data_IF_140908791914
#
_entry.id   IF_140908791914
#
_cell.length_a   1.000
_cell.length_b   1.000
_cell.length_c   1.000
_cell.angle_alpha   90.00
_cell.angle_beta   90.00
_cell.angle_gamma   90.00
#
_symmetry.space_group_name_H-M   'P 1'
#
loop_
_entity.id
_entity.type
_entity.pdbx_description
1 polymer ?
#
# COMPACT_ATOMS: atom_id res chain seq x y z
N UNK A 1 14.97 4.88 -32.26
CA UNK A 1 15.25 3.87 -31.10
C UNK A 1 14.49 2.97 -30.56
N UNK A 2 14.32 1.95 -31.04
CA UNK A 2 13.31 0.97 -30.34
C UNK A 2 13.53 0.96 -28.41
N UNK A 3 12.61 0.89 -27.89
CA UNK A 3 12.64 1.35 -26.71
C UNK A 3 11.57 -0.12 -25.87
N UNK A 4 12.19 -0.59 -24.53
CA UNK A 4 12.07 -1.47 -24.00
C UNK A 4 10.89 -0.94 -22.48
N UNK A 5 10.18 -1.47 -22.33
CA UNK A 5 9.39 -1.35 -21.29
C UNK A 5 9.44 -2.20 -20.01
N UNK A 6 10.66 -1.43 -19.10
CA UNK A 6 10.95 -2.11 -17.71
C UNK A 6 9.73 -1.77 -16.66
N UNK A 7 8.48 -3.01 -16.46
CA UNK A 7 8.25 -2.69 -15.22
C UNK A 7 9.15 -3.51 -13.96
N UNK A 8 9.54 -2.96 -12.99
CA UNK A 8 9.84 -3.18 -11.24
C UNK A 8 8.96 -2.81 -10.52
N UNK A 9 9.27 -3.85 -9.57
CA UNK A 9 8.22 -3.85 -8.40
C UNK A 9 9.59 -3.47 -7.21
N UNK A 10 8.66 -2.81 -6.56
CA UNK A 10 9.71 -2.22 -4.88
C UNK A 10 8.67 -2.16 -4.19
N UNK A 11 9.38 -1.96 -2.78
CA UNK A 11 8.76 -2.13 -1.41
C UNK A 11 9.70 -0.43 -0.99
N UNK A 12 8.93 0.04 0.39
CA UNK A 12 9.49 1.22 1.00
C UNK A 12 9.01 1.89 2.28
N UNK A 13 9.71 2.39 3.50
CA UNK A 13 9.26 2.77 4.26
C UNK A 13 8.47 4.12 4.47
N UNK A 14 7.00 3.91 4.91
CA UNK A 14 5.89 5.38 4.58
C UNK A 14 6.89 6.29 5.13
N UNK A 15 7.64 6.46 6.54
CA UNK A 15 7.63 7.02 7.29
C UNK A 15 8.97 8.16 6.99
N UNK A 16 9.70 7.43 5.91
CA UNK A 16 10.48 8.50 5.07
C UNK A 16 10.34 9.79 3.82
N UNK A 17 9.40 9.74 3.81
CA UNK A 17 8.71 10.28 2.44
C UNK A 17 6.81 10.98 2.68
N UNK A 18 7.12 11.59 2.26
CA UNK A 18 5.52 13.03 1.71
C UNK A 18 4.68 11.90 0.69
N UNK A 19 4.67 10.64 0.71
CA UNK A 19 3.58 10.07 -0.20
C UNK A 19 4.76 9.34 -1.40
N UNK A 20 3.80 8.94 -2.35
CA UNK A 20 4.95 7.92 -3.10
C UNK A 20 4.72 9.31 -4.47
N UNK A 21 3.66 10.08 -4.97
CA UNK A 21 3.81 10.69 -5.62
C UNK A 21 4.26 12.19 -5.77
N UNK A 22 5.18 12.78 -6.83
CA UNK A 22 5.78 13.55 -6.76
C UNK A 22 5.50 15.11 -6.46
N UNK A 23 5.89 15.68 -5.44
CA UNK A 23 5.10 16.72 -4.71
C UNK A 23 6.28 17.67 -4.84
N UNK A 24 5.93 19.57 -5.19
CA UNK A 24 7.25 20.04 -4.67
C UNK A 24 8.00 20.34 -3.72
N UNK A 25 9.19 20.84 -3.61
CA UNK A 25 9.88 20.10 -2.55
C UNK A 25 9.76 19.75 -1.15
N UNK A 26 9.49 18.53 -1.47
CA UNK A 26 9.10 17.60 -0.48
C UNK A 26 9.74 16.46 -0.95
N UNK A 27 10.70 14.93 -0.17
CA UNK A 27 11.07 13.91 -0.57
C UNK A 27 9.65 12.93 -0.78
N UNK A 28 9.59 12.17 -2.18
CA UNK A 28 8.66 11.17 -2.46
C UNK A 28 9.36 10.48 -3.03
N UNK A 29 8.87 9.13 -3.12
CA UNK A 29 9.01 7.88 -3.68
C UNK A 29 9.18 7.77 -5.13
N UNK A 30 8.27 8.39 -5.84
CA UNK A 30 8.60 8.47 -7.51
C UNK A 30 9.57 9.75 -7.69
N UNK A 31 9.61 10.59 -7.23
CA UNK A 31 10.93 11.64 -6.93
C UNK A 31 12.26 10.78 -7.05
N UNK A 32 12.48 10.20 -6.52
CA UNK A 32 13.67 9.82 -6.01
C UNK A 32 14.17 8.81 -7.37
N UNK A 33 12.88 7.41 -8.19
CA UNK A 33 12.97 6.87 -9.02
C UNK A 33 13.69 8.06 -10.32
N UNK A 34 13.08 9.21 -10.27
CA UNK A 34 12.61 10.17 -11.25
C UNK A 34 14.23 10.47 -11.29
N UNK A 35 14.77 11.23 -10.17
CA UNK A 35 15.76 11.55 -9.66
C UNK A 35 17.08 10.44 -10.13
N UNK A 36 17.22 9.14 -9.98
CA UNK A 36 17.78 8.06 -10.45
C UNK A 36 17.56 8.24 -11.64
N UNK A 37 16.78 7.68 -12.20
CA UNK A 37 16.59 7.06 -13.46
C UNK A 37 17.42 8.64 -15.09
N UNK A 38 16.76 9.84 -14.53
CA UNK A 38 17.34 10.93 -15.22
C UNK A 38 18.61 11.47 -14.65
N UNK A 39 18.98 11.72 -14.05
CA UNK A 39 19.97 12.30 -12.93
C UNK A 39 21.31 11.56 -12.91
N UNK A 40 21.27 10.24 -12.29
CA UNK A 40 22.41 9.50 -11.83
C UNK A 40 22.88 8.62 -13.15
N UNK A 41 21.65 8.08 -13.73
CA UNK A 41 21.50 6.74 -14.65
C UNK A 41 21.51 7.31 -15.81
N UNK A 42 20.90 8.39 -16.18
CA UNK A 42 20.97 9.58 -17.21
C UNK A 42 19.89 8.06 -18.52
N UNK A 43 19.35 7.52 -18.50
CA UNK A 43 18.21 6.57 -19.04
C UNK A 43 16.91 7.06 -19.56
N UNK A 44 16.67 8.14 -19.49
CA UNK A 44 15.65 8.88 -19.86
C UNK A 44 15.21 10.07 -19.68
N UNK A 45 15.23 10.97 -20.61
CA UNK A 45 14.92 12.61 -20.69
C UNK A 45 13.87 13.14 -20.32
N UNK A 46 12.49 12.08 -20.21
CA UNK A 46 11.28 12.59 -20.07
C UNK A 46 10.44 13.32 -18.45
N UNK A 47 9.92 14.17 -18.92
CA UNK A 47 9.17 14.54 -17.99
C UNK A 47 9.22 13.88 -16.51
N UNK A 48 8.06 13.04 -16.81
CA UNK A 48 7.25 12.29 -15.50
C UNK A 48 7.32 10.94 -16.35
N UNK A 49 8.46 10.72 -16.38
CA UNK A 49 9.23 8.97 -16.42
C UNK A 49 8.64 7.63 -15.52
N UNK A 50 8.08 7.45 -14.53
CA UNK A 50 7.76 6.42 -13.68
C UNK A 50 6.80 6.13 -13.12
N UNK A 51 5.45 5.94 -14.09
CA UNK A 51 4.43 5.78 -13.38
C UNK A 51 4.02 4.49 -12.42
N UNK A 52 3.16 5.20 -11.33
CA UNK A 52 3.35 4.06 -10.27
C UNK A 52 2.22 3.07 -10.05
N UNK A 53 1.55 1.82 -9.68
CA UNK A 53 0.43 0.94 -9.46
C UNK A 53 -0.91 2.10 -9.26
N UNK A 54 -0.31 2.24 -7.74
CA UNK A 54 -0.95 2.87 -6.39
C UNK A 54 0.00 4.18 -5.85
N UNK A 55 -0.71 5.27 -5.71
CA UNK A 55 -0.75 6.37 -4.37
C UNK A 55 -1.10 6.12 -3.35
N UNK A 56 0.24 6.03 -2.39
CA UNK A 56 -0.25 6.13 -1.38
C UNK A 56 0.22 7.44 -0.47
N UNK A 57 -0.10 7.49 0.87
CA UNK A 57 0.11 9.15 1.54
C UNK A 57 1.32 8.96 2.17
N UNK A 58 1.30 10.04 2.71
CA UNK A 58 2.61 10.12 3.83
C UNK A 58 2.37 9.40 5.10
N UNK A 59 3.74 8.63 5.29
CA UNK A 59 3.42 7.80 6.12
C UNK A 59 2.62 5.98 6.26
N UNK A 60 2.24 6.04 5.03
CA UNK A 60 1.73 5.06 4.44
C UNK A 60 2.97 3.79 4.17
N UNK A 61 3.00 2.83 4.69
CA UNK A 61 4.31 1.81 4.13
C UNK A 61 3.64 1.06 3.15
N UNK A 62 4.71 0.63 2.37
CA UNK A 62 4.43 -0.72 1.24
C UNK A 62 5.20 -1.68 1.33
N UNK A 63 5.30 -2.76 1.06
CA UNK A 63 5.42 -4.11 0.92
C UNK A 63 5.77 -4.44 -0.59
N UNK A 64 5.16 -4.08 -1.32
CA UNK A 64 4.96 -3.99 -2.71
C UNK A 64 4.26 -2.84 -3.44
N UNK A 65 4.71 -2.16 -4.47
CA UNK A 65 4.45 -1.75 -5.31
C UNK A 65 5.22 -1.93 -6.57
N UNK A 66 4.32 -1.18 -7.93
CA UNK A 66 5.18 -1.15 -9.15
C UNK A 66 5.09 -0.11 -9.75
N UNK A 67 6.27 -0.13 -10.97
CA UNK A 67 6.26 0.94 -11.57
C UNK A 67 6.79 0.35 -12.76
N UNK A 68 7.09 1.47 -13.88
CA UNK A 68 7.99 1.17 -14.93
C UNK A 68 8.95 2.49 -15.50
N UNK A 69 9.79 1.97 -16.73
CA UNK A 69 10.65 2.54 -17.03
C UNK A 69 10.38 2.53 -18.71
N UNK A 70 10.52 3.44 -19.57
CA UNK A 70 10.82 3.14 -20.73
C UNK A 70 12.45 3.34 -21.11
N UNK A 71 13.20 2.59 -21.79
CA UNK A 71 14.75 2.71 -21.94
C UNK A 71 15.00 2.18 -23.31
N UNK A 72 16.47 2.21 -23.83
CA UNK A 72 16.80 1.87 -25.16
C UNK A 72 16.75 0.58 -24.99
N UNK A 73 16.49 -0.35 -26.00
CA UNK A 73 16.26 -1.47 -26.03
C UNK A 73 17.84 -2.03 -25.99
N UNK A 74 18.69 -1.75 -26.87
CA UNK A 74 19.96 -1.97 -27.01
C UNK A 74 20.49 -2.20 -25.59
N UNK A 75 20.32 -1.29 -24.44
CA UNK A 75 20.52 -0.94 -23.31
C UNK A 75 20.29 -2.42 -22.40
N UNK A 76 18.74 -2.43 -22.59
CA UNK A 76 18.58 -3.70 -21.38
C UNK A 76 18.95 -5.09 -22.41
N UNK A 77 19.06 -5.28 -23.74
CA UNK A 77 19.75 -6.35 -23.85
C UNK A 77 21.02 -6.68 -23.41
N UNK A 78 21.95 -5.33 -23.33
CA UNK A 78 23.16 -5.96 -22.53
C UNK A 78 23.41 -6.18 -21.00
N UNK A 79 21.95 -5.31 -20.43
CA UNK A 79 22.05 -5.80 -19.07
C UNK A 79 21.10 -6.75 -18.56
N UNK A 80 20.07 -6.87 -19.01
CA UNK A 80 19.21 -7.72 -18.42
C UNK A 80 18.60 -7.28 -16.89
N UNK A 81 17.69 -8.07 -16.29
CA UNK A 81 17.58 -7.85 -15.34
C UNK A 81 18.39 -7.91 -13.90
N UNK A 82 19.54 -8.46 -13.90
CA UNK A 82 20.45 -8.55 -12.93
C UNK A 82 21.21 -6.99 -13.00
N UNK A 83 21.33 -6.84 -14.34
CA UNK A 83 21.86 -5.30 -14.44
C UNK A 83 21.23 -4.05 -14.45
N UNK A 84 20.15 -4.29 -14.30
CA UNK A 84 19.37 -3.29 -13.81
C UNK A 84 19.30 -3.30 -12.88
N UNK A 85 18.91 -4.67 -11.79
CA UNK A 85 18.84 -4.69 -10.68
C UNK A 85 19.95 -4.08 -9.79
N UNK A 86 21.25 -4.50 -10.35
CA UNK A 86 22.30 -3.63 -9.68
C UNK A 86 22.42 -2.35 -9.84
N UNK A 87 22.43 -1.75 -11.44
CA UNK A 87 22.27 -0.03 -11.45
C UNK A 87 21.02 0.52 -10.76
N UNK A 88 19.85 0.16 -10.47
CA UNK A 88 19.17 0.69 -9.75
C UNK A 88 19.52 0.78 -8.04
N UNK A 89 19.16 -0.79 -7.74
CA UNK A 89 19.66 -0.72 -6.57
C UNK A 89 20.86 0.06 -5.89
N UNK A 90 22.25 0.29 -6.23
CA UNK A 90 23.60 0.76 -5.67
C UNK A 90 22.59 2.40 -5.83
N UNK A 91 21.81 3.05 -5.94
CA UNK A 91 21.26 4.28 -6.20
C UNK A 91 20.54 4.55 -5.61
N UNK A 92 19.68 3.66 -4.75
CA UNK A 92 18.33 3.91 -4.13
C UNK A 92 18.84 3.63 -2.73
N UNK A 93 18.37 4.80 -2.35
CA UNK A 93 18.11 4.82 -0.63
C UNK A 93 17.67 3.70 -0.21
N UNK A 94 17.93 3.30 1.64
CA UNK A 94 17.75 2.08 2.57
C UNK A 94 16.26 2.33 2.44
N UNK A 95 15.81 3.60 2.28
CA UNK A 95 14.16 3.60 2.34
C UNK A 95 13.54 2.49 1.67
N UNK A 96 14.15 2.24 0.03
CA UNK A 96 13.32 1.50 -0.30
C UNK A 96 14.04 0.52 -1.19
N UNK A 97 13.08 -0.75 -1.56
CA UNK A 97 13.96 -1.38 -1.85
C UNK A 97 13.45 -2.18 -3.01
N UNK A 98 14.23 -2.72 -3.86
CA UNK A 98 13.93 -2.91 -5.33
C UNK A 98 13.96 -4.64 -5.23
N UNK A 99 12.38 -5.03 -5.73
CA UNK A 99 12.31 -6.18 -5.21
C UNK A 99 12.66 -7.33 -6.59
N UNK A 100 12.27 -6.81 -7.88
CA UNK A 100 12.54 -7.23 -9.21
C UNK A 100 12.57 -6.16 -10.39
N UNK A 101 12.79 -6.52 -11.62
CA UNK A 101 12.25 -5.90 -12.99
C UNK A 101 12.48 -6.65 -14.21
N UNK A 102 11.42 -6.76 -14.79
CA UNK A 102 11.13 -7.55 -16.38
C UNK A 102 10.83 -6.74 -17.74
N UNK A 103 11.13 -7.22 -18.52
CA UNK A 103 10.82 -6.51 -19.83
C UNK A 103 9.11 -6.88 -19.78
N UNK A 104 7.81 -6.02 -20.37
CA UNK A 104 6.95 -5.95 -20.41
C UNK A 104 6.30 -5.52 -21.71
N UNK A 105 5.36 -5.93 -22.21
CA UNK A 105 4.55 -5.09 -22.91
C UNK A 105 4.85 -3.72 -23.35
N UNK A 106 4.62 -2.78 -24.30
CA UNK A 106 5.07 -1.93 -24.56
C UNK A 106 3.20 -0.80 -24.22
N UNK A 107 2.65 -1.93 -24.28
CA UNK A 107 1.10 -1.55 -23.54
C UNK A 107 0.68 -1.61 -22.70
N UNK A 108 1.71 -2.30 -21.37
CA UNK A 108 1.33 -2.46 -20.26
C UNK A 108 1.29 -1.53 -19.16
N UNK A 109 0.64 -1.18 -18.49
CA UNK A 109 0.66 -0.14 -17.67
C UNK A 109 0.71 -1.00 -16.06
N UNK A 110 1.23 -0.21 -15.05
CA UNK A 110 1.11 -0.30 -13.67
C UNK A 110 -0.05 -0.65 -13.03
N UNK A 111 -1.15 1.10 -13.97
CA UNK A 111 -2.30 1.18 -13.08
C UNK A 111 -3.45 -0.09 -13.83
N UNK A 112 -3.12 -0.68 -14.80
CA UNK A 112 -3.93 -1.76 -15.05
C UNK A 112 -3.74 -3.17 -14.16
N UNK A 113 -3.54 -2.88 -12.92
CA UNK A 113 -3.97 -3.91 -11.81
C UNK A 113 -5.08 -4.88 -11.53
N UNK A 114 -4.57 -6.20 -11.41
CA UNK A 114 -5.69 -6.68 -10.98
C UNK A 114 -6.54 -6.84 -9.63
N UNK A 115 -6.00 -6.63 -8.73
CA UNK A 115 -5.94 -6.20 -7.31
C UNK A 115 -4.88 -5.52 -6.72
N UNK A 116 -5.26 -4.84 -5.55
CA UNK A 116 -4.38 -4.13 -4.17
C UNK A 116 -4.91 -4.89 -3.27
N UNK A 117 -4.16 -5.45 -2.50
CA UNK A 117 -4.33 -5.47 -0.97
C UNK A 117 -3.82 -4.71 -0.12
N UNK A 118 -4.54 -4.35 0.95
CA UNK A 118 -3.81 -3.43 2.09
C UNK A 118 -4.03 -4.05 3.54
N UNK A 119 -3.41 -3.83 4.34
CA UNK A 119 -3.01 -4.39 5.75
C UNK A 119 -3.57 -3.24 6.57
N UNK A 120 -4.13 -3.21 7.59
CA UNK A 120 -4.23 -1.85 8.47
C UNK A 120 -4.45 -2.56 9.52
N UNK A 121 -3.00 -2.21 10.65
CA UNK A 121 -2.83 -2.98 11.78
C UNK A 121 -3.61 -2.30 12.93
N UNK A 122 -5.02 -2.61 12.90
CA UNK A 122 -5.30 -1.69 14.36
C UNK A 122 -5.15 -1.84 16.09
N UNK A 123 -4.37 -3.01 16.10
CA UNK A 123 -3.68 -2.75 17.85
C UNK A 123 -3.18 -2.15 17.81
N UNK A 124 -2.86 -1.19 17.03
CA UNK A 124 -1.64 -0.02 17.21
C UNK A 124 -2.42 1.05 17.14
N UNK A 125 -3.91 1.35 17.14
CA UNK A 125 -4.38 2.37 17.81
C UNK A 125 -4.85 2.37 19.45
N UNK A 126 -4.87 3.84 19.46
CA UNK A 126 -4.68 3.73 20.72
C UNK A 126 -6.58 3.64 21.51
N UNK A 127 -6.50 2.97 22.42
CA UNK A 127 -8.05 2.29 22.61
C UNK A 127 -8.42 1.16 22.44
N UNK A 128 -7.38 0.09 21.69
CA UNK A 128 -8.04 -1.00 21.20
C UNK A 128 -7.96 -1.78 21.94
N UNK A 129 -9.35 -2.79 22.24
CA UNK A 129 -9.78 -3.81 22.68
C UNK A 129 -9.48 -5.42 21.76
N UNK A 130 -8.86 -5.99 22.08
CA UNK A 130 -9.50 -7.53 21.35
C UNK A 130 -10.87 -7.82 21.23
N UNK A 131 -11.48 -7.69 19.85
CA UNK A 131 -12.26 -8.00 19.57
C UNK A 131 -12.95 -9.92 19.99
N UNK A 132 -14.56 -9.51 19.69
CA UNK A 132 -14.93 -10.79 19.01
C UNK A 132 -14.77 -11.30 17.83
N UNK A 133 -14.21 -12.51 17.72
CA UNK A 133 -13.66 -12.55 16.14
C UNK A 133 -14.88 -12.68 15.65
N UNK A 134 -16.32 -13.25 15.44
CA UNK A 134 -17.55 -13.93 14.98
C UNK A 134 -17.86 -12.06 14.43
N UNK A 135 -17.88 -11.40 15.26
CA UNK A 135 -18.48 -9.79 15.15
C UNK A 135 -17.62 -9.27 14.83
N UNK A 136 -16.20 -9.12 14.19
CA UNK A 136 -15.21 -8.76 14.06
C UNK A 136 -15.39 -8.60 12.29
N UNK A 137 -15.49 -10.64 12.10
CA UNK A 137 -15.26 -10.58 10.87
C UNK A 137 -16.48 -10.12 10.19
N UNK A 138 -17.82 -10.09 11.07
CA UNK A 138 -19.62 -9.62 10.03
C UNK A 138 -18.85 -8.46 10.42
N UNK A 139 -18.18 -7.40 10.81
CA UNK A 139 -18.03 -6.18 10.54
C UNK A 139 -17.31 -5.51 9.76
N UNK A 140 -16.18 -6.34 9.14
CA UNK A 140 -14.99 -6.40 8.38
C UNK A 140 -16.18 -6.66 6.78
N UNK A 141 -16.96 -7.87 6.92
CA UNK A 141 -18.09 -8.17 5.94
C UNK A 141 -19.00 -6.96 5.10
N UNK A 142 -19.14 -6.13 5.85
CA UNK A 142 -20.18 -4.90 5.74
C UNK A 142 -19.24 -4.19 5.03
N UNK A 143 -18.18 -4.04 4.34
CA UNK A 143 -17.27 -3.36 3.66
C UNK A 143 -16.97 -4.23 2.18
N UNK A 144 -18.10 -5.58 2.07
CA UNK A 144 -17.38 -6.19 1.09
C UNK A 144 -18.21 -5.72 -0.34
N UNK A 145 -18.28 -5.41 -1.56
CA UNK A 145 -19.12 -5.60 -2.96
C UNK A 145 -18.90 -4.24 -3.18
N UNK A 146 -20.09 -3.95 -4.35
CA UNK A 146 -19.84 -2.51 -4.64
C UNK A 146 -20.88 -1.62 -3.94
N UNK A 147 -20.04 -0.79 -3.88
CA UNK A 147 -20.53 0.53 -3.16
C UNK A 147 -20.18 2.21 -3.85
N UNK A 148 -20.79 3.00 -3.42
CA UNK A 148 -20.27 4.14 -3.58
C UNK A 148 -19.66 4.93 -2.27
N UNK A 149 -18.55 5.01 -2.49
CA UNK A 149 -17.47 5.78 -1.27
C UNK A 149 -17.92 6.67 -0.82
N UNK A 150 -18.71 7.54 -0.36
CA UNK A 150 -18.56 8.75 -0.52
C UNK A 150 -18.49 9.81 0.66
N UNK A 151 -18.87 8.47 1.55
CA UNK A 151 -18.77 8.83 2.95
C UNK A 151 -17.36 8.22 4.07
N UNK A 152 -16.78 6.97 2.79
CA UNK A 152 -15.49 6.60 3.22
C UNK A 152 -14.29 7.03 2.46
N UNK A 153 -14.50 8.48 1.90
CA UNK A 153 -13.18 8.86 0.64
C UNK A 153 -13.19 9.94 1.01
N UNK A 154 -12.09 10.50 0.80
CA UNK A 154 -12.06 12.10 0.04
C UNK A 154 -12.20 12.02 -1.24
N UNK A 155 -13.41 12.88 -1.34
CA UNK A 155 -13.94 13.12 -3.15
C UNK A 155 -13.42 13.93 -3.32
N UNK A 156 -13.07 13.48 -5.33
CA UNK A 156 -12.28 14.21 -5.77
C UNK A 156 -13.53 14.82 -7.23
N UNK A 157 -13.12 16.11 -7.66
CA UNK A 157 -14.15 17.05 -8.15
C UNK A 157 -14.44 16.10 -9.30
N UNK A 158 -15.62 15.47 -10.11
CA UNK A 158 -15.64 14.85 -11.44
C UNK A 158 -14.96 13.43 -11.64
N UNK A 159 -14.90 12.64 -10.21
CA UNK A 159 -14.63 11.25 -10.24
C UNK A 159 -15.65 10.21 -9.30
N UNK A 160 -15.94 9.56 -9.87
CA UNK A 160 -17.03 8.80 -9.68
C UNK A 160 -16.34 7.71 -8.11
N UNK A 161 -17.05 7.82 -7.16
CA UNK A 161 -16.85 7.25 -6.04
C UNK A 161 -17.15 5.50 -5.74
N UNK A 162 -17.36 5.16 -6.78
CA UNK A 162 -18.27 4.09 -6.72
C UNK A 162 -16.87 2.81 -7.13
N UNK A 163 -16.95 1.75 -6.11
CA UNK A 163 -15.68 1.06 -6.20
C UNK A 163 -16.15 -0.51 -5.48
N UNK A 164 -15.39 -1.79 -6.19
CA UNK A 164 -15.84 -3.16 -5.76
C UNK A 164 -14.52 -3.17 -4.34
N UNK A 165 -15.05 -3.68 -3.24
CA UNK A 165 -14.21 -4.23 -2.78
C UNK A 165 -14.64 -6.12 -2.36
N UNK A 166 -13.53 -6.22 -2.91
CA UNK A 166 -13.61 -7.70 -3.28
C UNK A 166 -13.52 -8.87 -1.83
N UNK A 167 -13.11 -8.12 -0.89
CA UNK A 167 -12.69 -9.23 0.26
C UNK A 167 -12.82 -7.91 1.45
N UNK A 168 -12.65 -7.85 2.58
CA UNK A 168 -12.61 -7.31 3.74
C UNK A 168 -12.67 -8.30 5.18
N UNK A 169 -11.54 -8.84 5.62
CA UNK A 169 -11.16 -9.79 6.39
C UNK A 169 -10.46 -9.77 7.57
N UNK A 170 -10.62 -10.07 8.80
CA UNK A 170 -9.79 -10.11 10.07
C UNK A 170 -8.33 -10.13 9.81
N UNK A 171 -7.19 -9.82 10.06
CA UNK A 171 -5.87 -10.29 9.68
C UNK A 171 -5.37 -10.65 11.16
N UNK A 172 -5.28 -11.78 11.24
CA UNK A 172 -5.20 -12.50 12.08
C UNK A 172 -3.69 -13.00 12.70
N UNK A 173 -2.98 -12.83 13.58
CA UNK A 173 -1.04 -12.92 13.66
C UNK A 173 -1.66 -13.92 14.92
N UNK A 174 -0.90 -14.77 15.06
CA UNK A 174 -0.62 -15.38 16.30
C UNK A 174 -1.98 -15.84 16.62
N UNK A 175 -2.64 -16.29 16.10
CA UNK A 175 -3.99 -16.56 17.23
C UNK A 175 -5.17 -15.35 17.42
N UNK A 176 -4.70 -13.85 17.26
CA UNK A 176 -5.17 -12.85 17.70
C UNK A 176 -5.54 -11.99 16.41
N UNK A 177 -6.66 -11.07 16.20
CA UNK A 177 -6.59 -10.48 15.65
C UNK A 177 -5.98 -8.54 15.76
N UNK A 178 -5.15 -8.72 14.91
CA UNK A 178 -3.97 -7.09 14.65
C UNK A 178 -4.64 -6.46 14.14
N UNK A 179 -5.63 -6.27 13.14
CA UNK A 179 -6.48 -5.31 12.44
C UNK A 179 -7.26 -6.49 11.27
N UNK A 180 -7.19 -5.88 9.94
CA UNK A 180 -7.81 -6.02 8.76
C UNK A 180 -7.06 -6.08 7.51
N UNK A 181 -7.63 -7.03 6.70
CA UNK A 181 -6.85 -7.00 4.67
C UNK A 181 -7.81 -6.79 4.30
N UNK A 182 -7.70 -5.82 3.75
CA UNK A 182 -8.81 -5.86 2.39
C UNK A 182 -8.20 -5.78 1.19
N UNK A 183 -9.31 -6.22 -0.15
CA UNK A 183 -8.81 -6.48 -1.10
C UNK A 183 -9.59 -5.86 -2.22
N UNK A 184 -9.27 -5.11 -3.00
CA UNK A 184 -10.19 -4.19 -4.46
C UNK A 184 -8.99 -4.31 -5.50
N UNK A 185 -9.76 -4.13 -6.61
CA UNK A 185 -9.35 -3.51 -8.22
C UNK A 185 -8.78 -2.29 -7.94
N UNK A 186 -9.45 -0.76 -7.18
CA UNK A 186 -8.79 0.05 -6.89
C UNK A 186 -9.69 0.92 -5.65
N UNK A 187 -8.70 1.71 -4.95
CA UNK A 187 -8.81 2.10 -3.67
C UNK A 187 -9.02 3.74 -4.17
N UNK A 188 -10.29 4.68 -3.52
CA UNK A 188 -10.31 5.96 -3.71
C UNK A 188 -9.02 6.75 -2.43
N UNK A 189 -8.74 7.57 -2.70
CA UNK A 189 -8.31 8.56 -1.72
C UNK A 189 -8.54 8.43 -0.20
N UNK A 190 -7.96 8.20 0.66
CA UNK A 190 -8.29 7.79 2.13
C UNK A 190 -9.23 6.76 2.32
N UNK A 191 -9.77 5.89 1.41
CA UNK A 191 -10.71 5.09 1.60
C UNK A 191 -11.02 3.92 2.55
N UNK A 192 -9.32 3.37 2.43
CA UNK A 192 -8.90 2.46 3.51
C UNK A 192 -8.73 2.52 4.65
N UNK A 193 -8.16 3.99 5.04
CA UNK A 193 -7.94 4.49 6.39
C UNK A 193 -9.27 5.08 6.87
N UNK A 194 -10.42 5.69 6.13
CA UNK A 194 -11.85 5.71 6.72
C UNK A 194 -12.58 4.44 7.28
N UNK A 195 -12.06 3.63 6.79
CA UNK A 195 -12.99 1.99 6.67
C UNK A 195 -12.14 1.94 7.98
N UNK A 196 -10.91 1.84 8.25
CA UNK A 196 -10.34 1.19 9.01
C UNK A 196 -10.26 2.21 10.80
N UNK A 197 -11.06 3.48 10.19
CA UNK A 197 -11.15 5.10 11.49
C UNK A 197 -12.70 3.81 12.12
N UNK A 198 -13.57 3.03 10.49
CA UNK A 198 -14.80 2.90 10.91
C UNK A 198 -14.92 1.54 12.05
N UNK A 199 -14.34 0.71 11.22
CA UNK A 199 -13.90 -0.94 11.87
C UNK A 199 -13.56 -0.92 13.22
N UNK A 200 -12.23 0.43 13.69
CA UNK A 200 -12.05 0.75 14.63
C UNK A 200 -12.63 1.21 16.05
N UNK A 201 -13.61 2.42 15.33
CA UNK A 201 -14.38 3.04 16.10
C UNK A 201 -16.19 2.01 16.51
N UNK A 202 -16.47 1.44 16.25
CA UNK A 202 -17.43 0.07 16.26
C UNK A 202 -16.65 -0.35 17.34
N UNK A 203 -15.52 -1.92 17.05
CA UNK A 203 -14.67 -2.26 17.75
C UNK A 203 -14.53 -1.84 19.36
N UNK A 204 -14.34 -0.45 18.79
CA UNK A 204 -14.18 0.06 21.10
C UNK A 204 -15.74 0.51 21.47
N UNK A 205 -16.51 0.76 20.39
CA UNK A 205 -17.81 1.14 20.63
C UNK A 205 -17.72 2.64 21.38
N UNK A 206 -17.07 3.19 20.28
CA UNK A 206 -17.21 4.68 20.10
C UNK A 206 -18.20 4.97 18.93
N UNK A 207 -18.70 4.35 17.90
CA UNK A 207 -19.85 4.07 17.48
C UNK A 207 -20.61 2.64 17.45
N UNK A 208 -21.74 2.70 16.62
CA UNK A 208 -22.62 1.63 16.10
C UNK A 208 -22.24 1.29 15.16
N UNK A 209 -22.60 0.02 14.99
CA UNK A 209 -22.17 -0.44 13.98
C UNK A 209 -23.43 -0.07 12.75
N UNK A 210 -24.77 0.24 13.05
CA UNK A 210 -26.00 1.08 12.17
C UNK A 210 -25.29 1.95 11.51
N UNK A 211 -24.56 3.07 12.79
CA UNK A 211 -24.06 4.09 11.84
C UNK A 211 -23.42 3.98 10.93
N UNK A 212 -22.58 2.69 10.69
CA UNK A 212 -21.53 2.61 9.27
C UNK A 212 -22.31 2.16 8.36
N UNK A 213 -23.27 1.16 8.72
CA UNK A 213 -24.54 0.45 7.89
C UNK A 213 -25.34 1.98 6.84
N UNK A 214 -25.31 2.67 7.72
CA UNK A 214 -26.42 3.87 7.40
C UNK A 214 -25.14 5.07 6.47
N UNK A 215 -23.87 5.07 6.91
CA UNK A 215 -22.56 5.78 6.13
C UNK A 215 -22.71 4.96 4.83
N UNK A 216 -22.43 3.77 4.69
CA UNK A 216 -22.57 2.76 3.34
C UNK A 216 -23.63 3.07 2.68
N UNK A 217 -24.71 3.10 3.04
CA UNK A 217 -26.23 2.77 1.98
C UNK A 217 -26.62 4.61 1.99
N UNK A 218 -26.12 5.19 2.21
CA UNK A 218 -26.84 6.72 1.77
C UNK A 218 -25.91 7.50 1.86
N UNK A 219 -24.94 7.26 0.69
CA UNK A 219 -23.72 7.71 0.30
C UNK A 219 -24.07 9.87 0.26
N UNK A 220 -24.53 10.26 0.02
CA UNK A 220 -25.24 11.37 -0.37
C UNK A 220 -25.20 12.20 0.93
N UNK A 221 -25.75 11.62 2.35
CA UNK A 221 -26.01 12.10 3.24
C UNK A 221 -24.47 12.42 3.79
N UNK A 222 -24.04 13.64 4.23
CA UNK A 222 -23.02 13.37 4.92
C UNK A 222 -22.59 12.80 6.45
N UNK A 223 -22.14 11.60 6.52
CA UNK A 223 -21.51 11.17 7.58
C UNK A 223 -20.26 10.97 7.74
N UNK A 224 -19.61 11.56 8.58
CA UNK A 224 -18.14 11.30 9.00
C UNK A 224 -18.00 10.04 9.77
N UNK A 225 -17.10 9.65 9.39
CA UNK A 225 -16.47 8.44 10.19
C UNK A 225 -15.48 8.44 10.94
N UNK A 226 -14.66 9.74 10.24
CA UNK A 226 -13.13 9.97 10.87
C UNK A 226 -11.93 9.48 10.24
N UNK A 227 -10.66 9.84 9.97
CA UNK A 227 -9.91 9.11 9.60
C UNK A 227 -8.48 8.51 10.14
N UNK A 228 -8.66 7.11 10.04
CA UNK A 228 -7.37 6.65 10.59
C UNK A 228 -5.74 7.14 10.38
N UNK A 229 -4.53 6.91 11.15
CA UNK A 229 -3.54 7.00 11.28
C UNK A 229 -3.02 6.43 9.93
N UNK A 230 -2.02 7.14 9.08
CA UNK A 230 -1.05 6.40 7.73
C UNK A 230 -0.06 5.47 8.65
N UNK A 231 0.40 5.63 9.92
CA UNK A 231 1.92 4.79 10.19
C UNK A 231 1.07 3.29 10.33
N UNK A 232 0.16 2.77 10.19
CA UNK A 232 -0.64 1.51 10.72
C UNK A 232 -0.96 0.78 9.10
N UNK A 233 -1.00 1.60 7.44
CA UNK A 233 -1.29 1.21 6.78
C UNK A 233 0.18 0.45 5.82
N UNK A 234 0.16 -0.55 5.60
CA UNK A 234 0.97 -1.24 4.64
C UNK A 234 0.15 -1.58 3.27
N UNK A 235 0.27 -0.89 2.00
CA UNK A 235 0.22 -2.16 0.79
C UNK A 235 1.01 -3.07 0.76
N UNK A 236 0.00 -3.88 1.35
CA UNK A 236 0.74 -5.45 0.90
C UNK A 236 1.30 -5.82 -0.22
N UNK A 237 0.47 -5.93 -1.27
CA UNK A 237 0.44 -6.12 -2.41
C UNK A 237 -0.26 -5.47 -3.60
N UNK A 238 0.15 -5.73 -5.01
CA UNK A 238 -0.12 -5.31 -5.82
C UNK A 238 -0.32 -6.37 -6.83
N UNK A 239 -1.25 -7.09 -7.67
CA UNK A 239 -0.95 -7.89 -8.22
C UNK A 239 -1.39 -8.04 -9.69
N UNK A 240 -0.69 -8.30 -10.67
CA UNK A 240 -1.20 -8.45 -12.70
C UNK A 240 -1.20 -9.41 -13.25
N UNK A 241 -1.92 -9.45 -14.32
CA UNK A 241 -2.24 -10.31 -14.94
C UNK A 241 -0.18 -10.46 -15.91
N UNK A 242 -0.04 -11.82 -15.59
CA UNK A 242 0.89 -12.70 -16.19
C UNK A 242 2.19 -12.24 -15.29
N UNK A 243 2.08 -11.86 -14.27
CA UNK A 243 3.16 -11.03 -13.49
C UNK A 243 3.01 -12.07 -11.73
N UNK A 244 4.47 -13.16 -11.95
CA UNK A 244 4.23 -13.66 -10.44
C UNK A 244 3.91 -12.92 -9.23
N UNK A 245 3.39 -13.70 -8.39
CA UNK A 245 2.89 -12.91 -6.60
C UNK A 245 3.91 -13.39 -6.30
N UNK A 246 4.47 -12.56 -5.65
CA UNK A 246 5.27 -12.63 -4.62
C UNK A 246 5.55 -13.08 -2.96
N UNK A 247 5.71 -14.24 -2.72
CA UNK A 247 5.63 -14.82 -1.66
C UNK A 247 5.74 -13.86 -0.40
N UNK A 248 5.28 -14.32 0.65
CA UNK A 248 4.57 -13.64 1.73
C UNK A 248 4.86 -14.85 3.26
N UNK A 249 5.55 -14.08 3.77
CA UNK A 249 5.71 -14.67 5.32
C UNK A 249 4.51 -14.08 6.69
N UNK A 250 4.12 -14.94 7.25
CA UNK A 250 3.35 -13.95 8.41
C UNK A 250 4.01 -13.87 9.68
N UNK A 251 4.98 -12.93 9.94
CA UNK A 251 5.73 -12.78 11.14
C UNK A 251 5.22 -12.88 12.21
N UNK A 252 5.71 -13.42 13.46
CA UNK A 252 4.95 -13.13 14.51
C UNK A 252 5.39 -11.74 14.87
N UNK A 253 4.15 -11.20 15.20
CA UNK A 253 3.52 -9.77 15.84
C UNK A 253 3.28 -9.50 16.99
N UNK A 254 4.35 -9.17 18.18
CA UNK A 254 4.28 -8.65 19.29
C UNK A 254 3.41 -7.99 19.69
N UNK A 255 2.18 -8.36 20.62
CA UNK A 255 1.28 -7.76 21.22
C UNK A 255 1.85 -6.31 21.57
N UNK A 256 1.12 -4.93 21.28
CA UNK A 256 1.26 -3.83 22.00
C UNK A 256 1.33 -3.65 23.33
N UNK A 257 2.16 -3.22 24.45
CA UNK A 257 1.91 -3.09 25.49
C UNK A 257 1.26 -1.43 25.65
N UNK A 258 0.06 -1.63 25.83
CA UNK A 258 -0.56 0.02 25.62
C UNK A 258 0.15 0.61 27.29
N UNK A 259 0.35 0.06 28.26
CA UNK A 259 0.65 0.36 29.50
C UNK A 259 1.97 1.14 29.22
N UNK A 260 2.51 1.06 28.62
CA UNK A 260 4.21 1.58 28.04
C UNK A 260 4.05 2.68 27.56
N UNK A 261 4.78 4.10 27.97
CA UNK A 261 4.39 4.98 27.66
C UNK A 261 5.37 5.23 26.43
N UNK A 262 6.14 4.79 25.46
CA UNK A 262 6.72 4.58 24.27
C UNK A 262 5.78 3.40 23.27
N UNK A 263 4.75 3.18 23.64
CA UNK A 263 3.91 1.83 23.49
C UNK A 263 3.99 2.11 21.77
N UNK A 264 3.75 3.47 21.41
CA UNK A 264 3.30 3.79 19.77
C UNK A 264 4.51 3.90 18.84
N UNK A 265 5.77 4.34 19.73
CA UNK A 265 6.95 3.82 18.59
C UNK A 265 7.62 2.60 18.89
N UNK A 266 7.57 1.60 19.76
CA UNK A 266 7.55 0.14 19.49
C UNK A 266 6.84 -0.53 18.13
N UNK A 267 5.55 0.14 18.48
CA UNK A 267 4.40 -0.10 17.63
C UNK A 267 5.24 -0.13 15.77
N UNK A 268 5.74 1.43 15.96
CA UNK A 268 6.24 1.56 14.61
C UNK A 268 7.19 0.77 14.11
N UNK A 269 8.33 0.60 14.99
CA UNK A 269 9.26 -0.08 14.67
C UNK A 269 9.45 -1.66 14.54
N UNK A 270 8.02 -2.30 14.93
CA UNK A 270 7.34 -3.48 14.72
C UNK A 270 6.87 -3.65 13.27
N UNK A 271 6.50 -2.40 13.10
CA UNK A 271 5.82 -2.10 11.36
C UNK A 271 7.14 -2.65 10.53
N UNK A 272 7.75 -1.53 10.45
CA UNK A 272 9.45 -1.79 9.83
C UNK A 272 9.62 -3.21 10.07
N UNK A 273 9.71 -3.60 11.00
CA UNK A 273 10.61 -4.91 11.29
C UNK A 273 9.45 -6.17 10.70
N UNK A 274 8.09 -6.02 10.47
CA UNK A 274 7.30 -6.73 9.26
C UNK A 274 8.07 -6.85 8.29
N UNK A 275 8.06 -5.29 7.39
CA UNK A 275 8.50 -5.42 6.26
C UNK A 275 9.79 -5.72 6.00
N UNK A 276 11.10 -5.35 6.83
CA UNK A 276 12.18 -6.02 6.88
C UNK A 276 12.21 -7.37 6.57
N UNK A 277 11.29 -8.02 7.10
CA UNK A 277 11.43 -9.57 7.08
C UNK A 277 10.30 -9.98 5.55
N UNK A 278 10.28 -9.25 4.98
CA UNK A 278 9.41 -9.84 4.11
C UNK A 278 10.68 -9.24 3.09
N UNK A 279 10.94 -7.77 2.87
CA UNK A 279 12.40 -7.87 1.95
C UNK A 279 13.09 -8.46 1.91
N UNK A 280 13.93 -9.13 3.10
CA UNK A 280 14.49 -10.35 3.20
C UNK A 280 14.65 -11.75 2.63
N UNK A 281 12.88 -12.01 2.78
CA UNK A 281 12.86 -13.12 2.22
C UNK A 281 12.56 -13.25 0.43
N UNK A 282 11.85 -11.36 0.06
CA UNK A 282 12.08 -11.28 -1.44
C UNK A 282 13.46 -11.75 -2.22
N UNK A 283 13.89 -10.69 -1.39
CA UNK A 283 15.71 -10.69 -1.65
C UNK A 283 16.52 -11.96 -1.79
N UNK A 284 16.33 -12.73 -0.92
CA UNK A 284 16.90 -14.30 -0.65
C UNK A 284 16.40 -15.52 -1.61
N UNK A 285 15.28 -14.98 -2.56
CA UNK A 285 15.07 -15.82 -3.84
C UNK A 285 15.46 -15.71 -4.72
N UNK A 286 16.61 -14.76 -4.92
CA UNK A 286 17.13 -14.14 -6.33
C UNK A 286 18.68 -14.61 -5.78
#
# INVERSE_FOLDING_TARGET
MDKARIAFRFGHYGDCYHGSQVQPDVPTVQGEFMHIFKKKLKWTRERMPVPMASRTDSGVHVRQNGGFIDIDQNRWDAMGEIGFMKAVGHQIPDSITLIDAMQVDAEWSPRRALHRTYRYRLECMEGWVDPNPEEFEHLCSLFEGEHEWDNFCRRETNRSTTRVVESCRPWVNSGRIVGFEIVGEAFIWNQVRRIANAIFAVTTNYESIDKVIEARDNPHTEIDLGLAEPDWLILWAVSWEGIPELESIEPVIPKPDHSSSRWQELCRQQQKEILIRQFDLIQGQY
#
